data_IF_324940905522
#
_entry.id   IF_324940905522
#
_cell.length_a   1.000
_cell.length_b   1.000
_cell.length_c   1.000
_cell.angle_alpha   90.00
_cell.angle_beta   90.00
_cell.angle_gamma   90.00
#
_symmetry.space_group_name_H-M   'P 1'
#
loop_
_entity.id
_entity.type
_entity.pdbx_description
1 polymer ?
#
# COMPACT_ATOMS: atom_id res chain seq x y z
N UNK A 1 -11.74 23.52 13.55
CA UNK A 1 -10.92 21.94 13.48
C UNK A 1 -10.14 22.28 14.69
N UNK A 2 -9.86 21.31 16.11
CA UNK A 2 -9.19 21.51 17.31
C UNK A 2 -8.08 20.67 16.97
N UNK A 3 -6.85 21.97 16.30
CA UNK A 3 -5.24 21.74 15.89
C UNK A 3 -4.62 20.78 17.15
N UNK A 4 -5.11 20.29 17.77
CA UNK A 4 -3.86 19.68 18.97
C UNK A 4 -3.06 18.78 18.46
N UNK A 5 -1.71 18.69 18.88
CA UNK A 5 -0.66 17.60 17.99
C UNK A 5 -0.78 16.25 18.48
N UNK A 6 -1.22 15.18 17.24
CA UNK A 6 -1.40 13.94 17.84
C UNK A 6 -0.06 13.76 17.92
N UNK A 7 -0.07 12.99 19.24
CA UNK A 7 1.20 12.20 19.49
C UNK A 7 1.40 11.08 19.62
N UNK A 8 2.43 10.67 18.22
CA UNK A 8 2.50 9.27 17.89
C UNK A 8 3.75 8.51 18.41
N UNK A 9 4.63 9.10 19.08
CA UNK A 9 5.43 8.09 19.95
C UNK A 9 4.59 7.41 21.19
N UNK A 10 3.65 6.97 21.35
CA UNK A 10 2.93 6.45 22.16
C UNK A 10 2.37 5.61 21.70
N UNK A 11 2.95 4.11 23.17
CA UNK A 11 2.94 2.74 22.47
C UNK A 11 1.62 2.29 21.37
N UNK A 12 0.37 2.95 21.46
CA UNK A 12 -0.65 3.33 20.54
C UNK A 12 -0.35 3.31 19.13
N UNK A 13 0.30 4.70 19.27
CA UNK A 13 0.63 5.03 17.62
C UNK A 13 1.61 4.06 17.17
N UNK A 14 3.07 3.88 18.00
CA UNK A 14 4.09 2.78 17.29
C UNK A 14 3.05 1.21 16.84
N UNK A 15 1.85 0.74 18.14
CA UNK A 15 1.54 -0.35 16.97
C UNK A 15 0.74 -0.25 15.91
N UNK A 16 -0.09 0.80 15.75
CA UNK A 16 -0.83 1.25 14.74
C UNK A 16 0.54 1.22 13.33
N UNK A 17 1.48 1.56 13.79
CA UNK A 17 2.16 1.70 12.49
C UNK A 17 2.98 0.86 12.26
N UNK A 18 3.84 0.02 13.15
CA UNK A 18 3.96 -1.60 12.56
C UNK A 18 2.94 -3.01 12.60
N UNK A 19 1.70 -2.53 12.82
CA UNK A 19 0.50 -3.20 12.17
C UNK A 19 0.40 -2.94 10.64
N UNK A 20 0.11 -1.35 9.96
CA UNK A 20 0.16 -1.02 8.55
C UNK A 20 1.30 -1.36 7.98
N UNK A 21 2.42 -0.79 8.52
CA UNK A 21 3.64 -1.28 7.98
C UNK A 21 3.47 -3.06 7.51
N UNK A 22 3.21 -4.19 8.46
CA UNK A 22 3.39 -4.94 8.34
C UNK A 22 2.48 -5.41 7.14
N UNK A 23 1.28 -5.19 7.40
CA UNK A 23 0.01 -5.32 6.25
C UNK A 23 -0.14 -4.51 5.39
N UNK A 24 0.88 -3.67 4.47
CA UNK A 24 0.80 -3.14 3.38
C UNK A 24 0.82 -3.58 2.57
N UNK A 25 1.72 -4.51 2.29
CA UNK A 25 2.03 -5.59 1.57
C UNK A 25 0.68 -6.47 1.10
N UNK A 26 0.27 -7.49 2.20
CA UNK A 26 -1.05 -8.00 1.73
C UNK A 26 -2.47 -7.24 1.78
N UNK A 27 -2.22 -5.99 2.13
CA UNK A 27 -3.60 -5.20 1.35
C UNK A 27 -3.64 -5.34 0.10
N UNK A 28 -2.30 -4.68 -0.76
CA UNK A 28 -2.35 -4.99 -1.76
C UNK A 28 -2.94 -6.39 -2.48
N UNK A 29 -1.94 -7.24 -2.00
CA UNK A 29 -2.09 -8.44 -2.43
C UNK A 29 -3.76 -8.99 -2.07
N UNK A 30 -4.46 -8.89 -1.42
CA UNK A 30 -5.96 -9.00 -0.90
C UNK A 30 -6.54 -8.23 -2.38
N UNK A 31 -6.14 -7.12 -2.52
CA UNK A 31 -7.12 -6.87 -3.93
C UNK A 31 -7.33 -7.24 -5.22
N UNK A 32 -5.63 -8.64 -5.50
CA UNK A 32 -5.82 -9.18 -5.99
C UNK A 32 -6.53 -10.27 -5.90
N UNK A 33 -6.79 -10.76 -5.03
CA UNK A 33 -6.91 -12.32 -4.03
C UNK A 33 -8.54 -11.77 -4.20
N UNK A 34 -9.18 -10.83 -3.48
CA UNK A 34 -10.65 -10.34 -3.74
C UNK A 34 -11.29 -10.55 -5.06
N UNK A 35 -10.25 -9.37 -6.22
CA UNK A 35 -10.91 -9.81 -7.44
C UNK A 35 -11.03 -11.12 -7.82
N UNK A 36 -10.29 -11.89 -8.10
CA UNK A 36 -10.14 -13.03 -8.87
C UNK A 36 -10.91 -14.56 -7.87
N UNK A 37 -11.67 -14.00 -6.65
CA UNK A 37 -12.02 -15.23 -5.91
C UNK A 37 -13.52 -14.50 -6.06
N UNK A 38 -13.97 -13.15 -5.93
CA UNK A 38 -15.57 -13.05 -6.27
C UNK A 38 -15.53 -12.17 -7.49
N UNK A 39 -14.54 -11.85 -8.46
CA UNK A 39 -15.28 -11.60 -9.88
C UNK A 39 -15.07 -12.81 -10.63
N UNK A 40 -13.80 -12.92 -10.83
CA UNK A 40 -13.56 -13.90 -11.91
C UNK A 40 -13.88 -15.67 -11.37
N UNK A 41 -14.61 -16.04 -10.15
CA UNK A 41 -14.84 -16.89 -9.31
C UNK A 41 -13.93 -17.79 -9.21
N UNK A 42 -12.54 -17.77 -8.95
CA UNK A 42 -11.57 -18.99 -9.20
C UNK A 42 -11.37 -18.57 -7.51
N UNK A 43 -10.57 -20.10 -7.21
CA UNK A 43 -10.09 -20.36 -6.14
C UNK A 43 -8.43 -19.54 -5.76
N UNK A 44 -8.14 -18.61 -5.12
CA UNK A 44 -7.00 -18.12 -5.54
C UNK A 44 -6.59 -18.26 -3.82
N UNK A 45 -4.64 -18.45 -4.17
CA UNK A 45 -4.28 -18.58 -2.69
C UNK A 45 -3.35 -17.51 -2.44
N UNK A 46 -3.90 -17.00 -1.48
CA UNK A 46 -3.19 -15.47 -0.93
C UNK A 46 -1.78 -15.40 -0.34
N UNK A 47 -0.69 -15.01 -1.36
CA UNK A 47 0.58 -15.34 -0.41
C UNK A 47 1.15 -14.07 0.52
N UNK A 48 1.87 -13.22 0.59
CA UNK A 48 2.43 -12.24 1.39
C UNK A 48 3.02 -10.74 0.60
N UNK A 49 3.26 -11.48 -0.52
CA UNK A 49 3.97 -10.49 -1.71
C UNK A 49 3.20 -11.15 -2.96
N UNK A 50 2.32 -12.08 -3.18
CA UNK A 50 1.65 -12.52 -4.38
C UNK A 50 0.45 -13.27 -4.05
N UNK A 51 -0.31 -13.27 -5.35
CA UNK A 51 -1.41 -14.29 -5.10
C UNK A 51 -1.07 -15.26 -6.49
N UNK A 52 -1.70 -16.43 -6.32
CA UNK A 52 -1.46 -17.23 -7.38
C UNK A 52 -2.74 -18.23 -7.72
N UNK A 53 -3.30 -18.66 -8.77
CA UNK A 53 -4.25 -19.80 -8.83
C UNK A 53 -3.80 -21.24 -7.54
N UNK A 54 -5.10 -22.16 -7.41
CA UNK A 54 -4.81 -22.62 -6.54
C UNK A 54 -3.91 -23.95 -7.30
N UNK A 55 -3.59 -23.99 -8.21
CA UNK A 55 -2.93 -24.95 -9.33
C UNK A 55 -1.24 -24.04 -8.99
N UNK A 56 -0.96 -22.95 -8.88
CA UNK A 56 0.12 -22.74 -8.78
C UNK A 56 0.57 -21.61 -9.75
N UNK A 57 -0.85 -21.75 -10.89
CA UNK A 57 -0.48 -20.41 -12.13
C UNK A 57 -0.92 -19.17 -11.78
N UNK A 58 0.32 -18.34 -12.33
CA UNK A 58 -0.28 -16.85 -12.54
C UNK A 58 -1.45 -15.81 -12.94
N UNK A 59 -1.68 -15.35 -11.77
CA UNK A 59 -2.97 -14.68 -11.96
C UNK A 59 -2.78 -13.49 -13.55
N UNK A 60 -4.19 -13.66 -14.20
CA UNK A 60 -4.11 -12.97 -15.27
C UNK A 60 -4.43 -12.01 -15.78
N UNK A 61 -6.15 -11.82 -15.50
CA UNK A 61 -7.02 -10.85 -15.98
C UNK A 61 -6.85 -9.71 -15.88
N UNK A 62 -7.02 -8.84 -16.70
CA UNK A 62 -6.82 -7.02 -17.02
C UNK A 62 -7.12 -6.87 -15.37
N UNK A 63 -8.56 -6.96 -15.10
CA UNK A 63 -8.90 -6.44 -13.75
C UNK A 63 -8.66 -7.02 -12.45
N UNK A 64 -7.90 -7.84 -12.26
CA UNK A 64 -7.34 -9.19 -11.51
C UNK A 64 -6.16 -8.44 -11.29
N UNK A 65 -5.00 -7.93 -12.08
CA UNK A 65 -3.77 -7.15 -11.78
C UNK A 65 -3.98 -5.88 -12.19
N UNK A 66 -4.51 -5.04 -12.07
CA UNK A 66 -4.88 -3.66 -11.61
C UNK A 66 -5.56 -3.90 -10.10
N UNK A 67 -6.55 -4.81 -9.82
CA UNK A 67 -7.14 -4.82 -8.07
C UNK A 67 -6.01 -4.50 -7.02
N UNK A 68 -4.85 -5.31 -7.07
CA UNK A 68 -3.96 -4.48 -6.44
C UNK A 68 -3.83 -3.05 -6.08
N UNK A 69 -3.07 -2.74 -7.05
CA UNK A 69 -3.04 -1.48 -7.11
C UNK A 69 -3.97 -0.14 -6.73
N UNK A 70 -5.55 -0.74 -7.21
CA UNK A 70 -6.38 0.31 -6.88
C UNK A 70 -6.98 -0.09 -5.75
N UNK A 71 -6.56 -1.27 -4.90
CA UNK A 71 -6.79 -1.68 -3.16
C UNK A 71 -6.23 -0.83 -2.60
N UNK A 72 -4.75 -0.65 -2.91
CA UNK A 72 -3.97 0.26 -2.04
C UNK A 72 -4.43 1.72 -2.33
N UNK A 73 -5.00 2.13 -3.69
CA UNK A 73 -5.57 3.77 -3.36
C UNK A 73 -6.72 3.56 -2.94
N UNK A 74 -7.75 3.11 -2.84
CA UNK A 74 -8.82 2.68 -1.72
C UNK A 74 -8.01 2.95 -0.51
N UNK A 75 -7.22 2.33 0.03
CA UNK A 75 -6.84 2.20 1.54
C UNK A 75 -6.47 3.83 1.74
N UNK A 76 -5.55 4.24 0.68
CA UNK A 76 -4.66 5.25 1.29
C UNK A 76 -5.95 6.42 1.29
N UNK A 77 -7.35 6.12 0.33
CA UNK A 77 -8.11 7.11 0.37
C UNK A 77 -9.18 7.11 1.76
N UNK A 78 -9.19 6.09 2.29
CA UNK A 78 -10.08 5.82 3.40
C UNK A 78 -9.47 5.84 4.60
N UNK A 79 -7.36 6.05 4.36
CA UNK A 79 -7.14 6.84 5.89
C UNK A 79 -7.27 8.28 5.59
N UNK A 80 -7.26 8.89 4.60
CA UNK A 80 -7.32 10.44 4.47
C UNK A 80 -8.83 10.55 5.12
N UNK A 81 -9.44 9.60 4.59
CA UNK A 81 -11.82 9.96 5.31
C UNK A 81 -11.43 9.84 7.07
N UNK A 82 -10.91 8.90 7.36
CA UNK A 82 -10.91 8.46 8.36
C UNK A 82 -9.89 9.67 9.55
N UNK A 83 -8.96 10.06 8.63
CA UNK A 83 -8.18 11.23 8.93
C UNK A 83 -9.25 12.95 9.51
N UNK A 84 -9.61 13.12 8.29
CA UNK A 84 -10.71 14.41 8.40
C UNK A 84 -12.51 14.25 8.84
N UNK A 85 -12.16 13.32 8.75
CA UNK A 85 -13.97 13.03 8.81
C UNK A 85 -14.15 12.13 10.58
N UNK A 86 -13.15 11.40 10.94
CA UNK A 86 -13.74 10.68 12.02
C UNK A 86 -13.57 11.72 13.53
N UNK A 87 -14.53 11.66 14.35
CA UNK A 87 -14.56 12.21 15.29
C UNK A 87 -13.45 11.20 16.42
N UNK A 88 -12.97 10.60 16.38
CA UNK A 88 -12.14 9.62 17.12
C UNK A 88 -10.37 10.26 16.98
N UNK A 89 -9.86 10.77 18.17
CA UNK A 89 -8.51 10.44 17.73
C UNK A 89 -7.49 9.68 17.85
N UNK A 90 -8.33 8.46 17.86
CA UNK A 90 -7.41 7.24 17.10
C UNK A 90 -7.86 6.85 16.20
N UNK A 91 -8.84 7.08 15.72
CA UNK A 91 -9.38 6.37 14.24
C UNK A 91 -8.65 7.68 13.23
N UNK A 92 -8.11 8.91 13.71
CA UNK A 92 -8.04 10.21 12.80
C UNK A 92 -6.13 9.46 12.66
N UNK A 93 -5.60 9.24 13.85
CA UNK A 93 -3.89 8.42 13.78
C UNK A 93 -3.95 7.17 12.93
N UNK A 94 -5.01 6.28 13.22
CA UNK A 94 -5.02 5.32 12.39
C UNK A 94 -5.02 5.61 10.87
N UNK A 95 -6.04 6.17 10.55
CA UNK A 95 -6.39 6.88 9.15
C UNK A 95 -4.85 7.23 8.30
N UNK A 96 -4.44 8.60 9.14
CA UNK A 96 -2.90 9.15 8.82
C UNK A 96 -2.08 8.00 8.73
N UNK A 97 -2.12 7.22 9.64
CA UNK A 97 -1.00 6.14 9.28
C UNK A 97 -1.36 4.98 8.29
N UNK A 98 -2.04 4.47 7.98
CA UNK A 98 -2.87 3.84 6.98
C UNK A 98 -2.34 4.77 5.65
N UNK A 99 -3.01 6.07 5.42
CA UNK A 99 -2.78 6.77 4.20
C UNK A 99 -1.28 7.16 3.79
N UNK A 100 -0.40 7.26 5.03
CA UNK A 100 1.02 7.35 4.47
C UNK A 100 1.72 5.87 4.25
N UNK A 101 1.63 5.06 5.16
CA UNK A 101 2.11 3.91 4.86
C UNK A 101 1.57 3.23 3.82
N UNK A 102 0.71 3.05 3.24
CA UNK A 102 0.01 2.37 1.80
C UNK A 102 0.62 3.40 0.67
N UNK A 103 0.72 4.59 0.71
CA UNK A 103 0.89 5.67 -0.17
C UNK A 103 2.88 5.64 -0.32
N UNK A 104 3.37 5.52 1.02
CA UNK A 104 5.11 5.45 0.62
C UNK A 104 5.38 3.76 0.68
N UNK A 105 4.62 2.82 0.22
CA UNK A 105 5.04 1.48 0.18
C UNK A 105 5.10 1.44 -1.31
N UNK A 106 3.84 2.03 -1.90
CA UNK A 106 3.32 1.97 -3.23
C UNK A 106 4.94 3.05 -4.38
N UNK A 107 4.62 3.91 -3.66
CA UNK A 107 5.68 5.22 -4.25
C UNK A 107 7.05 4.46 -4.04
N UNK A 108 7.52 3.94 -3.18
CA UNK A 108 9.09 2.85 -3.22
C UNK A 108 8.91 2.28 -4.48
N UNK A 109 7.76 1.23 -4.50
CA UNK A 109 7.52 0.03 -5.19
C UNK A 109 7.72 0.69 -6.81
N UNK A 110 7.09 2.14 -6.72
CA UNK A 110 7.32 2.38 -8.19
C UNK A 110 8.98 3.19 -8.59
N UNK A 111 9.42 3.55 -7.29
CA UNK A 111 11.28 3.93 -7.64
C UNK A 111 11.90 3.43 -7.90
N UNK A 112 11.53 2.18 -7.35
CA UNK A 112 12.50 0.66 -7.22
C UNK A 112 12.54 0.26 -9.07
N UNK A 113 11.21 0.62 -10.12
CA UNK A 113 10.84 -0.39 -11.01
C UNK A 113 10.88 0.74 -12.12
N UNK A 114 11.63 2.42 -11.64
CA UNK A 114 11.94 3.00 -12.79
C UNK A 114 13.63 2.41 -12.90
N UNK A 115 14.31 1.85 -12.27
CA UNK A 115 15.23 1.30 -12.23
C UNK A 115 15.50 -0.20 -13.01
N UNK A 116 14.56 -1.29 -11.80
CA UNK A 116 13.98 -2.84 -12.24
C UNK A 116 13.27 -2.89 -13.57
N UNK A 117 13.07 -1.61 -14.36
CA UNK A 117 11.76 -1.88 -15.66
C UNK A 117 10.53 -2.19 -14.86
N UNK A 118 9.65 -0.78 -15.43
CA UNK A 118 7.95 -1.13 -14.97
C UNK A 118 7.23 -2.28 -15.82
N UNK A 119 8.04 -2.54 -16.30
CA UNK A 119 7.59 -3.87 -17.23
C UNK A 119 6.98 -5.73 -16.76
N UNK A 120 7.69 -5.44 -15.27
CA UNK A 120 6.91 -6.67 -14.51
C UNK A 120 6.45 -6.14 -12.82
N UNK A 121 5.85 -4.65 -13.32
CA UNK A 121 5.00 -4.15 -11.88
C UNK A 121 3.62 -4.35 -12.69
N UNK A 122 2.88 -4.90 -11.52
CA UNK A 122 1.35 -4.38 -11.92
C UNK A 122 0.59 -3.45 -13.18
N UNK A 123 1.17 -2.12 -12.71
CA UNK A 123 0.60 -1.31 -13.25
C UNK A 123 1.62 -0.76 -14.79
N UNK A 124 2.28 -1.60 -14.68
CA UNK A 124 3.10 -2.20 -16.25
C UNK A 124 2.98 -2.87 -16.95
N UNK A 125 2.46 -4.26 -16.12
CA UNK A 125 1.48 -5.14 -16.88
C UNK A 125 -0.20 -4.61 -17.41
N UNK A 126 -1.08 -3.88 -16.99
CA UNK A 126 -1.99 -3.66 -16.93
C UNK A 126 -1.79 -2.09 -17.99
N UNK A 127 -0.90 -1.29 -18.02
CA UNK A 127 -0.83 -0.75 -18.96
C UNK A 127 0.08 -0.95 -20.33
N UNK A 128 0.50 -2.03 -20.79
CA UNK A 128 0.69 -3.14 -21.67
C UNK A 128 -0.18 -3.32 -22.39
N UNK A 129 -1.55 -4.19 -21.00
CA UNK A 129 -2.56 -4.88 -21.61
C UNK A 129 -3.74 -3.70 -21.99
N UNK A 130 -3.37 -2.32 -21.90
CA UNK A 130 -4.54 -1.23 -22.23
C UNK A 130 -3.36 -0.93 -23.60
N UNK A 131 -2.51 -1.38 -24.24
CA UNK A 131 -1.78 -0.56 -25.26
C UNK A 131 -0.72 0.58 -24.49
N UNK A 132 -0.61 1.15 -23.67
CA UNK A 132 -0.27 2.15 -23.40
C UNK A 132 1.13 1.86 -22.58
N UNK A 133 1.73 2.59 -22.50
CA UNK A 133 3.62 3.06 -21.87
C UNK A 133 3.47 2.42 -20.44
N UNK A 134 4.13 1.58 -20.15
CA UNK A 134 4.47 0.46 -18.99
C UNK A 134 4.60 1.56 -17.85
N UNK A 135 4.58 2.67 -18.11
CA UNK A 135 4.56 3.76 -16.96
C UNK A 135 3.13 5.00 -16.59
N UNK A 136 2.26 4.80 -18.34
CA UNK A 136 0.99 5.60 -17.81
C UNK A 136 0.00 5.15 -16.64
N UNK A 137 -0.54 3.93 -16.81
CA UNK A 137 -0.91 3.45 -15.13
C UNK A 137 -0.70 3.92 -13.94
N UNK A 138 0.88 3.81 -13.86
CA UNK A 138 1.41 4.26 -12.46
C UNK A 138 1.64 5.61 -12.06
N UNK A 139 1.61 7.01 -13.21
CA UNK A 139 1.31 8.14 -12.91
C UNK A 139 0.04 8.57 -12.49
N UNK A 140 -0.85 8.40 -12.41
CA UNK A 140 -2.29 9.02 -11.80
C UNK A 140 -2.46 8.17 -10.71
N UNK A 141 -1.49 6.74 -10.25
CA UNK A 141 -2.10 6.85 -9.03
C UNK A 141 -0.99 7.05 -7.92
N UNK A 142 0.33 7.57 -8.66
CA UNK A 142 1.36 7.98 -7.97
C UNK A 142 0.48 9.61 -7.80
N UNK A 143 -0.03 10.37 -8.64
CA UNK A 143 -0.51 11.56 -8.19
C UNK A 143 -1.67 11.65 -7.13
N UNK A 144 -2.13 10.50 -6.63
CA UNK A 144 -2.96 9.77 -5.92
C UNK A 144 -2.53 9.74 -4.55
N UNK A 145 -1.22 8.87 -4.22
CA UNK A 145 -0.38 8.57 -3.50
C UNK A 145 -0.07 9.87 -2.97
N UNK A 146 0.97 10.66 -3.71
CA UNK A 146 1.31 12.08 -3.03
C UNK A 146 0.28 12.84 -2.65
N UNK A 147 -0.89 13.34 -3.22
CA UNK A 147 -2.05 13.79 -2.54
C UNK A 147 -2.41 13.17 -0.79
N UNK A 148 -2.57 11.70 -1.36
CA UNK A 148 -2.71 11.19 0.28
C UNK A 148 -1.92 11.38 1.15
N UNK A 149 0.02 11.57 0.48
CA UNK A 149 0.51 11.70 1.94
C UNK A 149 0.32 13.58 2.41
N UNK A 150 0.86 14.23 1.36
CA UNK A 150 0.40 15.46 1.37
C UNK A 150 -0.72 16.23 2.46
N UNK A 151 -2.11 15.54 1.90
CA UNK A 151 -3.40 15.70 2.78
C UNK A 151 -2.94 14.88 4.30
N UNK A 152 -2.45 13.94 4.50
CA UNK A 152 -1.93 13.44 5.70
C UNK A 152 -1.21 14.14 6.64
N UNK A 153 0.05 14.41 5.67
CA UNK A 153 0.99 15.64 6.80
C UNK A 153 0.16 16.85 7.14
N UNK A 154 -0.50 17.72 6.42
CA UNK A 154 -1.54 18.45 6.54
C UNK A 154 -2.44 18.68 7.51
N UNK A 155 -3.24 17.21 7.91
CA UNK A 155 -3.94 16.63 8.87
C UNK A 155 -3.39 16.36 10.21
N UNK A 156 -2.23 16.30 10.09
CA UNK A 156 -0.96 15.99 11.60
C UNK A 156 -0.40 16.77 12.26
N UNK A 157 -0.58 17.47 12.85
CA UNK A 157 0.84 18.36 13.65
C UNK A 157 1.71 17.39 14.37
N UNK A 158 2.53 16.78 13.78
CA UNK A 158 3.67 15.98 14.24
C UNK A 158 4.91 17.20 14.55
N UNK A 159 5.39 16.73 15.62
CA UNK A 159 6.46 17.59 15.98
C UNK A 159 7.95 17.62 15.46
N UNK A 160 8.39 16.56 14.80
CA UNK A 160 8.91 16.15 14.19
C UNK A 160 8.52 15.16 12.45
N UNK A 161 8.22 15.83 11.34
CA UNK A 161 7.57 15.26 10.25
C UNK A 161 8.90 14.05 9.99
N UNK A 162 10.23 15.02 9.87
CA UNK A 162 11.38 14.30 9.28
C UNK A 162 11.61 12.94 10.19
N UNK A 163 11.54 12.81 11.74
CA UNK A 163 11.44 11.54 12.50
C UNK A 163 10.39 10.63 12.13
N UNK A 164 9.37 11.51 11.60
CA UNK A 164 8.12 10.35 11.56
C UNK A 164 8.08 9.65 9.90
N UNK A 165 8.79 10.23 9.08
CA UNK A 165 9.21 9.99 7.92
C UNK A 165 9.73 8.58 8.00
N UNK A 166 10.93 8.98 8.92
CA UNK A 166 12.61 8.00 9.15
C UNK A 166 11.75 6.53 9.90
N UNK A 167 10.52 6.75 10.71
CA UNK A 167 10.15 5.94 11.64
C UNK A 167 9.41 4.75 10.35
N UNK A 168 8.37 5.45 9.71
CA UNK A 168 7.53 4.96 8.58
C UNK A 168 8.71 4.36 8.02
N UNK A 169 9.26 4.54 7.02
CA UNK A 169 10.34 4.57 5.79
C UNK A 169 11.05 3.32 6.47
N UNK A 170 11.61 3.24 7.74
CA UNK A 170 12.35 1.96 8.73
C UNK A 170 11.59 1.01 9.01
N UNK A 171 10.16 0.95 9.21
CA UNK A 171 9.51 0.11 9.29
C UNK A 171 9.11 -0.73 8.56
N UNK A 172 8.61 -0.22 7.26
CA UNK A 172 8.44 -0.35 6.03
C UNK A 172 9.31 -1.50 5.34
N UNK A 173 10.91 -0.69 5.35
CA UNK A 173 11.61 -1.11 4.98
C UNK A 173 12.05 -3.00 5.43
N UNK A 174 11.95 -2.82 6.71
CA UNK A 174 12.33 -4.03 7.24
C UNK A 174 11.02 -4.87 7.16
N UNK A 175 9.69 -4.41 7.23
CA UNK A 175 8.73 -5.89 7.05
C UNK A 175 9.22 -6.07 5.37
N UNK A 176 9.46 -5.24 4.63
CA UNK A 176 9.41 -5.54 3.20
C UNK A 176 10.54 -6.46 2.76
N UNK A 177 11.43 -6.23 3.74
CA UNK A 177 13.32 -7.51 3.73
C UNK A 177 12.62 -8.48 4.54
N UNK A 178 11.51 -8.80 5.76
CA UNK A 178 11.15 -9.77 6.08
C UNK A 178 10.27 -10.81 5.13
N UNK A 179 9.55 -9.47 4.19
CA UNK A 179 8.41 -10.50 3.89
C UNK A 179 9.53 -11.32 2.63
N UNK A 180 10.51 -10.58 1.88
CA UNK A 180 11.08 -11.33 0.79
C UNK A 180 12.16 -12.57 1.29
N UNK A 181 12.42 -12.45 2.92
CA UNK A 181 12.91 -13.24 3.32
C UNK A 181 12.05 -14.24 3.50
N UNK A 182 11.03 -14.36 4.02
CA UNK A 182 9.79 -15.40 4.43
C UNK A 182 9.33 -15.79 3.05
N UNK A 183 9.17 -15.22 2.40
CA UNK A 183 8.84 -16.19 0.89
C UNK A 183 10.34 -16.87 0.21
N UNK A 184 11.70 -16.61 0.35
CA UNK A 184 12.70 -17.10 0.06
C UNK A 184 12.61 -18.57 0.22
N UNK A 185 11.89 -18.84 1.52
CA UNK A 185 12.31 -19.62 2.64
C UNK A 185 10.80 -21.12 2.25
N UNK A 186 9.57 -20.43 1.96
CA UNK A 186 8.43 -21.35 1.61
C UNK A 186 8.60 -21.54 0.37
N UNK A 187 9.06 -20.89 -0.60
CA UNK A 187 8.95 -21.14 -2.36
C UNK A 187 9.99 -21.32 -2.95
N UNK A 188 11.09 -22.62 -2.04
CA UNK A 188 12.13 -23.42 -2.82
C UNK A 188 11.97 -24.50 -3.51
#
# INVERSE_FOLDING_TARGET
MNNYPIRWMTPFGIGVLLFFAAFAMPLHEMGHWLWGTLVDGKTQVLHFTRVTNADGTTFGTLGGIAAGPLASALMALLGIVLLWFSGSRQLQLAGATLALVVSYQRLTIYFISLFKGMAANDEGIVARQLGLHDWAFALPLSAIFVAAILAAWKGTTISSKAGWFASVYTAMFLFTLAAFWLDSLIFK
#
